data_IF_485066931298
#
_entry.id   IF_485066931298
#
_cell.length_a   1.000
_cell.length_b   1.000
_cell.length_c   1.000
_cell.angle_alpha   90.00
_cell.angle_beta   90.00
_cell.angle_gamma   90.00
#
_symmetry.space_group_name_H-M   'P 1'
#
loop_
_entity.id
_entity.type
_entity.pdbx_description
1 polymer ?
#
# COMPACT_ATOMS: atom_id res chain seq x y z
N UNK A 1 -60.87 1.25 -39.37
CA UNK A 1 -61.88 2.58 -37.91
C UNK A 1 -61.41 2.00 -37.03
N UNK A 2 -59.96 2.21 -36.40
CA UNK A 2 -59.45 3.72 -35.78
C UNK A 2 -60.12 3.42 -34.54
N UNK A 3 -59.05 3.84 -33.29
CA UNK A 3 -59.54 4.37 -32.25
C UNK A 3 -59.24 2.88 -31.12
N UNK A 4 -58.83 2.66 -29.73
CA UNK A 4 -57.78 4.36 -29.36
C UNK A 4 -57.06 3.31 -28.06
N UNK A 5 -55.76 3.39 -28.11
CA UNK A 5 -55.05 3.59 -27.01
C UNK A 5 -54.89 2.90 -25.33
N UNK A 6 -54.08 2.11 -24.55
CA UNK A 6 -53.71 2.52 -23.54
C UNK A 6 -52.68 1.92 -22.95
N UNK A 7 -50.97 2.27 -23.44
CA UNK A 7 -50.22 1.67 -22.99
C UNK A 7 -49.59 2.29 -21.67
N UNK A 8 -49.82 1.67 -20.50
CA UNK A 8 -49.18 2.65 -19.17
C UNK A 8 -47.56 2.14 -19.08
N UNK A 9 -46.61 2.74 -20.13
CA UNK A 9 -45.11 2.58 -19.81
C UNK A 9 -44.93 3.09 -18.16
N UNK A 10 -44.47 2.22 -17.42
CA UNK A 10 -44.02 2.26 -16.44
C UNK A 10 -42.46 2.49 -16.79
N UNK A 11 -42.16 4.26 -16.99
CA UNK A 11 -40.88 4.84 -16.75
C UNK A 11 -39.81 4.37 -15.41
N UNK A 12 -39.29 3.06 -15.15
CA UNK A 12 -38.29 3.14 -13.86
C UNK A 12 -37.50 3.92 -14.48
N UNK A 13 -37.30 5.88 -13.76
CA UNK A 13 -36.44 6.26 -13.76
C UNK A 13 -35.34 5.72 -12.73
N UNK A 14 -34.46 5.03 -13.45
CA UNK A 14 -32.91 4.97 -12.55
C UNK A 14 -32.53 6.41 -12.11
N UNK A 15 -32.65 6.48 -10.84
CA UNK A 15 -31.68 7.78 -10.60
C UNK A 15 -30.17 7.32 -10.45
N UNK A 16 -29.56 7.56 -11.44
CA UNK A 16 -27.92 7.20 -11.43
C UNK A 16 -27.84 8.49 -10.36
N UNK A 17 -27.63 8.28 -9.21
CA UNK A 17 -26.89 8.72 -8.13
C UNK A 17 -25.52 8.52 -8.65
N UNK A 18 -24.72 9.70 -9.13
CA UNK A 18 -23.63 10.01 -9.43
C UNK A 18 -22.97 10.30 -7.86
N UNK A 19 -23.09 9.48 -7.00
CA UNK A 19 -22.53 9.68 -5.97
C UNK A 19 -20.95 10.39 -6.19
N UNK A 20 -21.04 11.16 -5.60
CA UNK A 20 -19.09 11.76 -5.51
C UNK A 20 -18.13 10.81 -5.30
N UNK A 21 -17.32 10.22 -6.04
CA UNK A 21 -16.56 9.03 -5.72
C UNK A 21 -15.46 9.82 -4.19
N UNK A 22 -15.35 8.91 -3.68
CA UNK A 22 -13.90 9.57 -2.93
C UNK A 22 -12.72 8.91 -3.13
N UNK A 23 -11.65 9.89 -3.14
CA UNK A 23 -10.71 9.58 -3.70
C UNK A 23 -9.73 10.18 -2.24
N UNK A 24 -7.96 9.58 -2.03
CA UNK A 24 -7.54 9.09 -2.09
C UNK A 24 -6.23 9.55 -2.39
N UNK A 25 -4.95 9.96 -1.96
CA UNK A 25 -3.65 10.29 -2.33
C UNK A 25 -2.71 9.66 -1.45
N UNK A 26 -2.09 8.31 -2.14
CA UNK A 26 -0.60 7.91 -1.07
C UNK A 26 0.49 8.24 -1.21
N UNK A 27 1.05 9.28 -0.81
CA UNK A 27 2.49 9.90 -1.42
C UNK A 27 3.32 9.58 -0.48
N UNK A 28 4.71 9.46 -0.99
CA UNK A 28 6.00 8.59 -0.49
C UNK A 28 5.52 7.19 -0.58
N UNK A 29 5.25 6.70 -1.73
CA UNK A 29 5.20 5.27 -2.46
C UNK A 29 6.69 5.20 -2.90
N UNK A 30 7.18 3.39 -2.31
CA UNK A 30 8.50 3.52 -3.10
C UNK A 30 8.00 2.61 -4.54
N UNK A 31 7.94 3.61 -5.54
CA UNK A 31 7.53 3.25 -7.13
C UNK A 31 9.25 4.00 -8.19
N UNK A 32 10.04 2.72 -7.44
CA UNK A 32 11.01 2.58 -8.48
C UNK A 32 11.38 2.64 -9.80
N UNK A 33 10.30 1.29 -9.91
CA UNK A 33 10.28 0.95 -11.44
C UNK A 33 9.08 -0.12 -11.85
N UNK A 34 9.02 -0.25 -13.33
CA UNK A 34 7.56 -0.12 -13.80
C UNK A 34 6.57 -1.41 -12.49
N UNK A 35 8.20 -2.61 -12.71
CA UNK A 35 7.03 -3.58 -11.68
C UNK A 35 6.86 -2.92 -9.98
N UNK A 36 7.06 -2.12 -9.73
CA UNK A 36 6.62 -1.36 -8.77
C UNK A 36 4.72 -0.74 -9.23
N UNK A 37 4.99 -0.55 -9.93
CA UNK A 37 3.45 0.15 -10.71
C UNK A 37 2.58 -0.98 -11.40
N UNK A 38 3.08 -2.11 -11.59
CA UNK A 38 2.57 -3.36 -11.93
C UNK A 38 2.02 -4.18 -10.38
N UNK A 39 2.66 -4.27 -9.36
CA UNK A 39 2.40 -4.65 -8.11
C UNK A 39 1.34 -4.23 -7.50
N UNK A 40 1.91 -2.87 -7.42
CA UNK A 40 0.70 -1.60 -6.84
C UNK A 40 -1.09 -1.98 -7.70
N UNK A 41 -0.66 -2.11 -8.84
CA UNK A 41 -2.08 -2.41 -9.59
C UNK A 41 -2.94 -3.59 -9.68
N UNK A 42 -1.55 -4.98 -9.25
CA UNK A 42 -2.18 -6.05 -8.88
C UNK A 42 -2.65 -6.09 -7.21
N UNK A 43 -2.26 -5.32 -6.42
CA UNK A 43 -2.72 -5.93 -5.20
C UNK A 43 -3.84 -5.28 -4.93
N UNK A 44 -4.34 -3.72 -5.26
CA UNK A 44 -5.27 -3.18 -5.44
C UNK A 44 -6.53 -3.80 -6.29
N UNK A 45 -6.18 -4.11 -7.50
CA UNK A 45 -7.21 -5.08 -8.34
C UNK A 45 -7.29 -6.06 -7.61
N UNK A 46 -7.12 -6.68 -6.11
CA UNK A 46 -8.26 -7.44 -5.47
C UNK A 46 -9.77 -6.48 -4.79
N UNK A 47 -9.49 -5.25 -4.96
CA UNK A 47 -10.50 -4.79 -4.25
C UNK A 47 -11.75 -4.21 -5.57
N UNK A 48 -13.01 -4.76 -5.42
CA UNK A 48 -13.64 -4.39 -6.40
C UNK A 48 -14.05 -3.21 -5.90
N UNK A 49 -14.23 -2.23 -7.44
CA UNK A 49 -14.80 -0.70 -7.50
C UNK A 49 -13.63 -0.16 -7.41
N UNK A 50 -12.49 -0.64 -6.94
CA UNK A 50 -10.91 0.69 -6.91
C UNK A 50 -10.74 0.57 -8.27
N UNK A 51 -10.30 2.03 -7.88
CA UNK A 51 -9.80 2.90 -9.03
C UNK A 51 -8.04 2.97 -8.48
N UNK A 52 -7.06 2.95 -9.86
CA UNK A 52 -5.61 3.28 -9.27
C UNK A 52 -5.19 3.84 -10.51
N UNK A 53 -4.60 5.18 -10.11
CA UNK A 53 -3.68 5.80 -10.85
C UNK A 53 -2.14 6.04 -10.15
N UNK A 54 -1.01 5.33 -10.46
CA UNK A 54 0.07 5.60 -10.25
C UNK A 54 1.20 6.29 -10.59
N UNK A 55 1.50 7.42 -10.16
CA UNK A 55 2.80 8.58 -10.46
C UNK A 55 3.90 7.67 -10.01
N UNK A 56 4.38 7.19 -11.11
CA UNK A 56 5.52 6.63 -10.68
C UNK A 56 7.27 7.64 -10.38
N UNK A 57 7.29 8.93 -11.02
CA UNK A 57 8.11 10.09 -10.66
C UNK A 57 7.47 10.77 -9.42
N UNK A 58 6.55 11.00 -9.17
CA UNK A 58 6.15 11.72 -7.88
C UNK A 58 6.27 10.69 -6.75
N UNK A 59 6.09 9.37 -7.04
CA UNK A 59 6.15 7.82 -6.03
C UNK A 59 4.82 8.44 -5.31
N UNK A 60 3.32 8.62 -6.13
CA UNK A 60 2.59 8.51 -5.74
C UNK A 60 1.34 7.59 -6.42
N UNK A 61 0.28 7.30 -5.44
CA UNK A 61 -0.96 6.20 -6.27
C UNK A 61 -2.32 7.03 -5.62
N UNK A 62 -2.64 7.32 -6.38
CA UNK A 62 -4.40 7.85 -6.48
C UNK A 62 -5.22 6.51 -6.25
N UNK A 63 -6.21 6.65 -5.49
CA UNK A 63 -7.32 5.48 -5.28
C UNK A 63 -8.62 6.19 -5.09
N UNK A 64 -9.52 5.47 -6.26
CA UNK A 64 -10.55 6.57 -6.25
C UNK A 64 -11.64 5.18 -5.90
N UNK A 65 -12.85 5.69 -5.57
CA UNK A 65 -14.42 4.87 -5.38
C UNK A 65 -15.06 5.08 -5.20
N UNK A 66 -16.41 4.37 -4.79
CA UNK A 66 -17.83 4.84 -4.58
C UNK A 66 -18.14 5.64 -3.07
N UNK A 67 -17.34 4.90 -2.68
CA UNK A 67 -17.31 4.87 -0.70
C UNK A 67 -15.82 4.86 -0.01
N UNK A 68 -15.89 5.04 1.30
CA UNK A 68 -14.71 5.10 1.77
C UNK A 68 -14.35 3.53 2.16
N UNK A 69 -15.14 2.71 2.63
CA UNK A 69 -14.94 1.53 2.81
C UNK A 69 -13.80 0.75 1.71
N UNK A 70 -13.97 1.33 0.50
CA UNK A 70 -13.73 0.20 -0.70
C UNK A 70 -12.03 1.42 -0.97
N UNK A 71 -12.06 2.27 -0.77
CA UNK A 71 -10.92 2.98 -0.31
C UNK A 71 -10.14 2.95 0.36
N UNK A 72 -10.51 2.40 1.50
CA UNK A 72 -9.89 1.84 2.80
C UNK A 72 -9.00 0.36 2.89
N UNK A 73 -9.93 -0.45 2.15
CA UNK A 73 -9.67 -1.74 1.54
C UNK A 73 -8.62 -2.03 0.69
N UNK A 74 -8.40 -1.28 -0.20
CA UNK A 74 -7.80 -0.95 -1.69
C UNK A 74 -6.01 -0.19 -0.79
N UNK A 75 -5.99 0.38 0.34
CA UNK A 75 -5.22 0.65 0.85
C UNK A 75 -4.12 -0.12 1.96
N UNK A 76 -5.35 -0.81 2.51
CA UNK A 76 -4.97 -2.07 3.50
C UNK A 76 -4.35 -3.18 1.96
N UNK A 77 -4.64 -3.16 1.32
CA UNK A 77 -4.27 -4.24 0.57
C UNK A 77 -2.82 -4.36 0.04
N UNK A 78 -2.41 -2.51 -0.72
CA UNK A 78 -1.47 -2.13 -1.09
C UNK A 78 -0.24 -1.89 0.43
N UNK A 79 -0.94 -2.24 1.59
CA UNK A 79 0.02 -1.78 2.95
C UNK A 79 0.59 -3.47 3.06
N UNK A 80 -0.55 -4.56 2.21
CA UNK A 80 -0.66 -5.74 2.75
C UNK A 80 0.44 -6.40 1.57
N UNK A 81 0.68 -5.71 0.18
CA UNK A 81 1.85 -6.11 -0.65
C UNK A 81 3.14 -5.29 -0.61
N UNK A 82 2.95 -4.61 0.52
CA UNK A 82 4.54 -4.06 1.12
C UNK A 82 4.56 -3.05 0.49
N UNK A 83 4.00 -1.98 0.13
CA UNK A 83 3.55 -0.52 -0.24
C UNK A 83 3.06 0.39 0.76
N UNK A 84 4.01 1.32 1.41
CA UNK A 84 3.39 2.30 2.71
C UNK A 84 3.44 3.57 1.78
N UNK A 85 3.08 4.70 2.59
CA UNK A 85 2.41 6.31 2.05
C UNK A 85 1.95 6.64 3.12
N UNK A 86 1.75 8.09 2.75
CA UNK A 86 0.65 8.72 3.67
C UNK A 86 -0.08 8.72 2.62
N UNK A 87 -1.55 8.96 3.55
CA UNK A 87 -2.84 9.36 2.85
C UNK A 87 -3.02 10.83 3.01
N UNK A 88 -3.49 11.64 1.84
CA UNK A 88 -3.99 12.93 2.09
C UNK A 88 -5.58 13.11 2.37
N UNK A 89 -6.12 11.91 2.25
CA UNK A 89 -7.58 11.69 3.41
C UNK A 89 -7.22 11.32 4.73
N UNK A 90 -7.63 12.08 5.53
CA UNK A 90 -7.48 11.57 7.14
C UNK A 90 -8.79 10.85 7.58
N UNK A 91 -9.64 10.78 6.96
CA UNK A 91 -10.32 9.45 7.17
C UNK A 91 -9.98 8.15 6.93
N UNK A 92 -8.78 8.05 5.79
CA UNK A 92 -8.23 6.98 5.01
C UNK A 92 -7.04 6.69 6.07
N UNK A 93 -6.82 5.37 6.86
CA UNK A 93 -5.70 4.98 7.73
C UNK A 93 -5.05 4.05 7.05
N UNK A 94 -3.90 4.44 6.57
CA UNK A 94 -2.71 3.93 6.50
C UNK A 94 -1.74 3.05 7.84
N UNK A 95 -2.44 2.08 8.08
CA UNK A 95 -2.35 1.29 9.07
C UNK A 95 -0.70 0.59 8.69
N UNK A 96 0.54 0.27 9.43
CA UNK A 96 1.37 -0.41 9.08
C UNK A 96 1.30 -2.03 9.09
N UNK A 97 0.24 -2.45 10.65
CA UNK A 97 -0.01 -3.66 10.62
C UNK A 97 1.13 -4.93 10.69
N UNK A 98 2.55 -4.27 11.24
CA UNK A 98 3.77 -4.96 11.04
C UNK A 98 4.37 -5.98 11.90
N UNK A 99 3.30 -5.50 12.95
CA UNK A 99 3.77 -7.01 14.11
C UNK A 99 4.58 -6.73 14.62
N UNK A 100 5.81 -5.25 14.97
CA UNK A 100 6.65 -5.28 15.85
C UNK A 100 7.00 -4.72 16.98
N UNK A 101 7.44 -5.47 17.75
CA UNK A 101 7.36 -5.87 19.74
C UNK A 101 8.44 -4.51 19.91
N UNK A 102 7.74 -3.78 21.19
CA UNK A 102 8.76 -3.10 21.96
C UNK A 102 10.49 -3.47 22.39
N UNK A 103 10.41 -4.99 22.48
CA UNK A 103 11.27 -5.78 22.90
C UNK A 103 12.71 -5.26 21.98
N UNK A 104 13.62 -5.00 22.54
CA UNK A 104 15.03 -4.86 21.58
C UNK A 104 15.23 -6.35 20.91
N UNK A 105 15.78 -6.35 19.85
CA UNK A 105 16.05 -7.79 19.27
C UNK A 105 17.92 -8.05 18.45
N UNK A 106 18.72 -8.90 18.71
CA UNK A 106 20.00 -8.83 17.96
C UNK A 106 19.53 -9.25 16.14
N UNK A 107 18.56 -9.89 16.16
CA UNK A 107 17.79 -10.23 14.54
C UNK A 107 16.22 -10.01 14.53
N UNK A 108 16.44 -9.27 13.64
CA UNK A 108 14.61 -9.31 12.98
C UNK A 108 14.80 -9.68 11.45
N UNK A 109 13.42 -11.07 11.35
CA UNK A 109 13.05 -11.39 10.50
C UNK A 109 11.78 -10.55 9.78
N UNK A 110 12.62 -10.25 8.38
CA UNK A 110 11.00 -9.20 7.86
C UNK A 110 10.53 -9.51 6.71
N UNK A 111 9.57 -9.67 6.42
CA UNK A 111 8.71 -10.15 5.47
C UNK A 111 7.70 -9.47 4.44
N UNK A 112 7.56 -9.89 3.49
CA UNK A 112 6.14 -9.38 2.56
C UNK A 112 6.66 -7.73 2.03
N UNK A 113 7.92 -6.97 2.08
CA UNK A 113 8.41 -6.22 1.45
C UNK A 113 8.50 -6.29 0.31
N UNK A 114 8.31 -6.35 -0.62
CA UNK A 114 8.84 -6.03 -2.11
C UNK A 114 9.90 -5.62 -2.67
N UNK A 115 10.69 -6.98 -2.76
CA UNK A 115 12.17 -6.49 -3.27
C UNK A 115 12.58 -6.76 -4.48
N UNK A 116 11.52 -6.27 -5.36
CA UNK A 116 12.08 -6.53 -6.74
C UNK A 116 12.94 -6.28 -7.99
N UNK A 117 13.56 -5.28 -7.49
CA UNK A 117 15.04 -4.91 -7.97
C UNK A 117 15.87 -4.56 -7.05
N UNK A 118 17.04 -3.86 -7.54
CA UNK A 118 18.78 -3.69 -6.83
C UNK A 118 17.99 -2.27 -6.07
N UNK A 119 16.94 -1.69 -6.26
CA UNK A 119 16.39 0.15 -5.98
C UNK A 119 16.25 -0.34 -4.50
N UNK A 120 15.12 -1.48 -4.45
CA UNK A 120 14.46 -1.62 -3.56
C UNK A 120 15.50 -2.16 -2.42
N UNK A 121 16.56 -3.20 -2.61
CA UNK A 121 17.25 -3.53 -1.60
C UNK A 121 17.93 -2.49 -1.19
N UNK A 122 18.82 -1.28 -2.26
CA UNK A 122 19.13 -0.37 -2.02
C UNK A 122 18.37 0.51 -1.11
N UNK A 123 16.91 0.93 -1.21
CA UNK A 123 16.28 1.73 -0.71
C UNK A 123 15.73 0.89 1.17
N UNK A 124 16.05 -0.38 1.54
CA UNK A 124 15.87 -1.08 2.71
C UNK A 124 17.50 -0.26 3.50
N UNK A 125 18.17 -1.10 2.68
CA UNK A 125 19.58 -0.88 3.24
C UNK A 125 20.01 0.82 3.69
N UNK A 126 19.46 1.89 2.82
CA UNK A 126 18.97 2.78 3.17
C UNK A 126 18.78 3.70 4.53
N UNK A 127 17.66 3.14 4.63
CA UNK A 127 16.62 3.14 5.45
C UNK A 127 17.21 2.63 6.68
N UNK A 128 17.41 1.89 7.05
CA UNK A 128 18.25 0.69 8.24
C UNK A 128 19.56 1.78 8.71
N UNK A 129 20.05 2.43 7.46
CA UNK A 129 21.62 2.83 8.53
C UNK A 129 20.78 3.50 9.46
N UNK A 130 20.12 4.55 9.39
CA UNK A 130 19.11 5.57 10.52
C UNK A 130 18.64 4.40 11.37
N UNK A 131 18.96 3.31 11.77
CA UNK A 131 18.38 2.83 12.83
C UNK A 131 19.42 2.28 14.08
N UNK A 132 19.59 2.66 14.74
CA UNK A 132 20.30 2.66 15.86
C UNK A 132 20.41 1.24 16.20
N UNK A 133 21.59 0.55 16.16
CA UNK A 133 22.14 -1.05 16.64
C UNK A 133 22.17 -1.82 15.86
N UNK A 134 21.21 -1.33 14.24
CA UNK A 134 21.51 -2.13 13.43
C UNK A 134 22.80 -2.09 12.84
N UNK A 135 23.29 -3.35 12.48
CA UNK A 135 24.72 -3.29 12.21
C UNK A 135 24.56 -3.64 10.11
N UNK A 136 23.66 -4.82 10.22
CA UNK A 136 23.28 -5.56 8.53
C UNK A 136 22.31 -5.98 8.51
N UNK A 137 21.90 -6.36 7.36
CA UNK A 137 20.92 -6.86 6.54
C UNK A 137 21.11 -7.75 5.34
N UNK A 138 20.28 -8.97 5.03
CA UNK A 138 20.53 -9.40 3.59
C UNK A 138 19.69 -9.50 2.88
N UNK A 139 19.06 -8.38 2.61
CA UNK A 139 17.97 -7.97 1.68
C UNK A 139 18.70 -8.02 0.41
N UNK A 140 18.13 -9.24 -0.67
CA UNK A 140 18.31 -9.60 -1.59
C UNK A 140 17.11 -9.12 -2.80
N UNK A 141 17.49 -8.94 -4.33
CA UNK A 141 16.45 -8.76 -5.66
C UNK A 141 15.55 -9.88 -5.08
N UNK A 142 14.66 -9.87 -5.37
CA UNK A 142 13.77 -11.20 -5.59
C UNK A 142 13.33 -11.89 -4.40
N UNK A 143 13.57 -11.78 -3.37
CA UNK A 143 13.47 -12.21 -2.04
C UNK A 143 12.06 -11.96 -1.40
N UNK A 144 11.42 -12.86 -0.96
CA UNK A 144 9.86 -12.27 -0.26
C UNK A 144 10.51 -11.65 1.41
N UNK A 145 11.63 -12.23 1.88
CA UNK A 145 12.11 -11.65 3.46
C UNK A 145 13.71 -11.63 3.58
N UNK A 146 14.10 -11.03 4.41
CA UNK A 146 15.19 -10.77 4.40
C UNK A 146 15.24 -10.60 6.16
N UNK A 147 16.38 -10.96 6.83
CA UNK A 147 16.87 -10.32 8.20
C UNK A 147 17.78 -9.40 8.53
N UNK A 148 17.17 -8.27 9.37
CA UNK A 148 18.33 -7.49 10.02
C UNK A 148 19.04 -7.80 11.18
N UNK A 149 20.19 -7.64 11.23
CA UNK A 149 20.95 -8.11 12.42
C UNK A 149 21.83 -6.67 13.16
N UNK A 150 21.90 -6.76 14.17
CA UNK A 150 22.32 -5.82 15.09
C UNK A 150 22.51 -6.16 16.36
N UNK A 151 23.50 -5.42 17.18
CA UNK A 151 24.02 -5.29 18.97
C UNK A 151 22.64 -5.51 19.80
N UNK A 152 21.96 -4.53 19.65
CA UNK A 152 20.74 -4.04 19.98
C UNK A 152 19.64 -3.51 19.27
N UNK A 153 18.91 -3.23 18.65
CA UNK A 153 17.87 -3.04 18.06
C UNK A 153 16.35 -3.19 17.99
N UNK A 154 15.65 -1.68 17.98
CA UNK A 154 14.23 -2.10 17.81
C UNK A 154 13.35 -2.35 16.70
N UNK A 155 12.57 -3.23 16.80
CA UNK A 155 11.89 -3.65 15.63
C UNK A 155 10.55 -2.46 15.15
N UNK A 156 10.05 -1.70 15.81
CA UNK A 156 9.48 -0.42 15.36
C UNK A 156 10.09 0.38 15.05
N UNK A 157 11.59 0.97 15.41
CA UNK A 157 12.39 1.44 14.86
C UNK A 157 13.04 1.55 13.65
N UNK A 158 12.80 -0.34 13.16
CA UNK A 158 13.58 -0.71 11.60
C UNK A 158 12.05 -0.40 10.71
N UNK A 159 10.49 -0.56 11.48
CA UNK A 159 9.59 -0.60 10.35
C UNK A 159 9.46 0.73 10.09
N UNK A 160 9.42 1.58 11.44
CA UNK A 160 9.41 3.39 10.68
C UNK A 160 10.09 3.95 9.91
N UNK A 161 11.59 3.11 10.21
CA UNK A 161 12.52 3.52 8.94
C UNK A 161 11.87 2.89 7.41
N UNK A 162 11.87 1.84 7.40
CA UNK A 162 11.26 1.21 6.22
C UNK A 162 9.81 2.11 5.77
N UNK A 163 8.67 2.36 6.87
CA UNK A 163 7.94 3.35 5.91
C UNK A 163 7.62 4.64 5.70
N UNK A 164 8.95 5.35 6.15
CA UNK A 164 9.82 6.65 5.94
C UNK A 164 10.02 6.21 4.56
N UNK A 165 10.66 5.57 4.02
CA UNK A 165 11.00 5.10 2.72
C UNK A 165 9.81 4.58 1.71
N UNK A 166 8.55 4.60 2.05
CA UNK A 166 7.82 3.95 1.67
C UNK A 166 7.70 2.63 1.37
N UNK A 167 8.15 1.55 2.39
CA UNK A 167 8.14 0.19 2.29
C UNK A 167 7.73 -0.01 3.58
N UNK A 168 6.99 -0.69 3.22
CA UNK A 168 6.48 -2.08 4.44
C UNK A 168 6.27 -3.09 4.21
N UNK A 169 6.43 -4.19 5.42
CA UNK A 169 6.24 -5.50 5.78
C UNK A 169 5.71 -6.19 7.11
N UNK A 170 5.88 -7.12 7.05
CA UNK A 170 5.61 -7.83 8.45
C UNK A 170 6.71 -8.72 9.37
N UNK A 171 7.40 -8.52 10.57
CA UNK A 171 7.90 -9.15 11.71
C UNK A 171 7.55 -10.09 11.27
N UNK A 172 8.68 -11.22 10.86
CA UNK A 172 8.54 -12.19 10.76
C UNK A 172 9.09 -13.68 12.28
N UNK A 173 8.04 -14.55 12.62
CA UNK A 173 8.65 -15.63 13.95
C UNK A 173 10.13 -16.14 13.10
#
# INVERSE_FOLDING_TARGET
MKLLSLATALVWALANSASAEVTTKLSNVHLCCGSCVKGVAAAAGKVAGAKLACDKDAGTVAITAADKATVQQAVDALVGAGYFGTSSNPDIKVAANNGATDAAVKSLKVTGVHLCCGKCVTAVSNALKSVKGVTGNDAAKGSETFVVTGDDFSPKAVFAALEKAGLTGKAGK
#
